data_IF_889702384028
#
_entry.id   IF_889702384028
#
_cell.length_a   1.000
_cell.length_b   1.000
_cell.length_c   1.000
_cell.angle_alpha   90.00
_cell.angle_beta   90.00
_cell.angle_gamma   90.00
#
_symmetry.space_group_name_H-M   'P 1'
#
loop_
_entity.id
_entity.type
_entity.pdbx_description
1 polymer ?
#
# COMPACT_ATOMS: atom_id res chain seq x y z
N UNK A 1 2.36 11.08 -3.07
CA UNK A 1 2.39 11.19 -4.99
C UNK A 1 1.46 11.97 -5.48
N UNK A 2 1.74 12.94 -6.70
CA UNK A 2 0.81 12.63 -7.59
C UNK A 2 1.09 12.54 -9.27
N UNK A 3 0.37 11.74 -9.61
CA UNK A 3 0.90 11.55 -11.25
C UNK A 3 -0.10 11.61 -12.36
N UNK A 4 0.02 12.25 -13.16
CA UNK A 4 -1.11 12.09 -14.57
C UNK A 4 -1.62 11.12 -14.62
N UNK A 5 -3.05 11.33 -15.02
CA UNK A 5 -3.65 10.01 -15.22
C UNK A 5 -4.58 10.27 -16.15
N UNK A 6 -4.97 8.82 -17.34
CA UNK A 6 -6.23 9.05 -18.05
C UNK A 6 -7.99 8.72 -17.56
N UNK A 7 -7.39 8.04 -16.26
CA UNK A 7 -8.82 7.97 -15.81
C UNK A 7 -9.48 9.09 -14.95
N UNK A 8 -10.71 9.10 -14.96
CA UNK A 8 -12.13 9.80 -14.56
C UNK A 8 -11.89 9.77 -13.13
N UNK A 9 -12.44 8.31 -12.39
CA UNK A 9 -12.61 8.15 -11.53
C UNK A 9 -10.99 6.74 -10.78
N UNK A 10 -10.71 6.79 -9.52
CA UNK A 10 -10.21 5.64 -9.02
C UNK A 10 -10.87 4.36 -9.48
N UNK A 11 -12.43 3.87 -9.44
CA UNK A 11 -12.98 3.05 -9.79
C UNK A 11 -12.31 2.65 -11.37
N UNK A 12 -11.95 3.41 -12.12
CA UNK A 12 -11.73 2.84 -13.42
C UNK A 12 -10.20 2.19 -13.21
N UNK A 13 -9.56 1.83 -12.68
CA UNK A 13 -8.16 1.24 -12.19
C UNK A 13 -9.00 -0.60 -11.73
N UNK A 14 -10.06 -0.89 -11.53
CA UNK A 14 -10.77 -1.92 -11.22
C UNK A 14 -10.88 -2.23 -9.58
N UNK A 15 -10.93 -3.21 -8.99
CA UNK A 15 -10.93 -3.07 -7.31
C UNK A 15 -10.07 -2.39 -7.16
N UNK A 16 -9.48 -2.38 -5.38
CA UNK A 16 -8.86 -2.16 -4.73
C UNK A 16 -7.53 -2.81 -5.30
N UNK A 17 -7.67 -4.14 -5.19
CA UNK A 17 -6.77 -4.88 -5.13
C UNK A 17 -5.78 -4.71 -6.56
N UNK A 18 -7.40 -4.58 -7.76
CA UNK A 18 -6.07 -4.60 -8.55
C UNK A 18 -5.42 -3.34 -9.30
N UNK A 19 -6.26 -2.16 -8.29
CA UNK A 19 -5.20 -0.89 -7.99
C UNK A 19 -3.73 -1.36 -7.62
N UNK A 20 -3.86 -1.79 -6.50
CA UNK A 20 -2.52 -1.94 -5.87
C UNK A 20 -1.67 -3.19 -6.96
N UNK A 21 -2.39 -3.69 -7.56
CA UNK A 21 -1.29 -4.69 -8.73
C UNK A 21 -0.65 -3.94 -9.67
N UNK A 22 -1.50 -2.77 -10.19
CA UNK A 22 -1.17 -1.88 -10.73
C UNK A 22 0.31 -0.46 -10.63
N UNK A 23 -0.05 -0.20 -8.93
CA UNK A 23 1.16 0.66 -8.02
C UNK A 23 1.77 -0.40 -7.26
N UNK A 24 1.88 -1.09 -7.39
CA UNK A 24 2.50 -2.19 -6.34
C UNK A 24 4.05 -1.36 -6.10
N UNK A 25 4.91 -0.87 -7.11
CA UNK A 25 6.58 -0.37 -7.41
C UNK A 25 6.15 0.47 -5.67
N UNK A 26 4.74 1.10 -4.95
CA UNK A 26 4.97 1.66 -3.83
C UNK A 26 5.41 0.72 -2.61
N UNK A 27 5.11 -0.87 -3.27
CA UNK A 27 5.67 -1.71 -2.08
C UNK A 27 7.34 -2.06 -1.26
N UNK A 28 7.91 -1.51 -2.71
CA UNK A 28 9.51 -1.86 -2.90
C UNK A 28 9.42 -2.64 -4.27
N UNK A 29 10.46 -2.71 -4.47
CA UNK A 29 11.16 -3.84 -5.36
C UNK A 29 12.31 -4.70 -4.82
N UNK A 30 11.88 -5.99 -4.72
CA UNK A 30 12.91 -6.97 -4.57
C UNK A 30 14.01 -6.51 -5.54
N UNK A 31 15.08 -5.97 -4.93
CA UNK A 31 16.37 -5.83 -5.60
C UNK A 31 17.46 -7.30 -5.88
N UNK A 32 17.43 -8.51 -4.75
CA UNK A 32 17.97 -9.70 -5.06
C UNK A 32 17.52 -10.37 -6.06
N UNK A 33 17.94 -10.98 -6.89
CA UNK A 33 17.73 -11.76 -8.17
C UNK A 33 18.69 -13.03 -8.38
N UNK A 34 18.69 -13.99 -6.84
CA UNK A 34 19.26 -15.32 -6.80
C UNK A 34 18.03 -15.86 -6.03
N UNK A 35 18.16 -16.87 -6.27
CA UNK A 35 17.76 -18.62 -6.05
C UNK A 35 18.33 -18.38 -4.11
N UNK A 36 16.75 -19.23 -3.84
CA UNK A 36 16.50 -19.06 -2.71
C UNK A 36 15.74 -19.66 -1.96
N UNK A 37 15.93 -20.76 -1.57
CA UNK A 37 14.81 -22.04 -1.06
C UNK A 37 15.09 -21.99 0.38
N UNK A 38 15.72 -21.41 1.02
CA UNK A 38 15.22 -21.28 2.85
C UNK A 38 15.02 -20.40 3.41
N UNK A 39 14.10 -19.47 2.58
CA UNK A 39 13.21 -18.37 3.27
C UNK A 39 12.48 -18.73 4.53
N UNK A 40 12.33 -19.06 5.53
CA UNK A 40 11.38 -19.88 5.57
C UNK A 40 9.93 -19.24 6.36
N UNK A 41 8.79 -19.87 5.37
CA UNK A 41 7.67 -18.75 5.17
C UNK A 41 7.76 -18.49 3.65
N UNK A 42 8.22 -18.20 3.27
CA UNK A 42 8.52 -17.67 1.49
C UNK A 42 8.23 -18.73 0.76
N UNK A 43 7.77 -17.90 -0.78
CA UNK A 43 7.85 -19.01 -2.03
C UNK A 43 9.39 -19.18 -2.63
N UNK A 44 9.57 -19.95 -2.82
CA UNK A 44 10.92 -19.99 -3.30
C UNK A 44 11.35 -18.69 -4.25
N UNK A 45 12.67 -18.42 -3.47
CA UNK A 45 12.91 -17.24 -4.42
C UNK A 45 12.65 -15.54 -4.57
N UNK A 46 11.61 -15.75 -3.28
CA UNK A 46 10.62 -14.60 -2.98
C UNK A 46 11.38 -13.92 -1.98
N UNK A 47 12.13 -13.02 -1.58
CA UNK A 47 12.67 -12.61 -0.24
C UNK A 47 11.61 -11.37 0.74
N UNK A 48 10.40 -11.17 -0.36
CA UNK A 48 9.86 -10.07 -0.53
C UNK A 48 8.15 -11.07 -0.09
N UNK A 49 7.32 -10.19 0.77
CA UNK A 49 5.93 -11.10 0.43
C UNK A 49 5.11 -9.26 1.07
N UNK A 50 4.23 -9.41 -0.14
CA UNK A 50 3.11 -8.20 0.26
C UNK A 50 1.69 -9.13 0.48
N UNK A 51 0.90 -8.66 1.76
CA UNK A 51 -0.90 -9.32 2.47
C UNK A 51 -1.16 -8.16 2.47
N UNK A 52 -2.45 -8.29 2.04
CA UNK A 52 -3.47 -7.51 1.63
C UNK A 52 -3.93 -7.65 2.96
N UNK A 53 -4.55 -6.66 4.07
CA UNK A 53 -5.03 -7.69 5.19
C UNK A 53 -6.46 -6.60 5.00
N UNK A 54 -6.66 -5.36 4.59
CA UNK A 54 -7.66 -4.50 4.62
C UNK A 54 -8.26 -3.63 3.14
N UNK A 55 -9.39 -4.05 2.74
CA UNK A 55 -9.51 -2.78 1.63
C UNK A 55 -10.36 -2.05 1.66
N UNK A 56 -10.63 -1.08 1.31
CA UNK A 56 -12.39 -0.31 1.65
C UNK A 56 -12.45 0.62 0.16
N UNK A 57 -13.25 0.88 -0.17
CA UNK A 57 -13.81 2.05 -0.90
C UNK A 57 -14.62 3.25 0.07
N UNK A 58 -14.65 4.60 -0.06
CA UNK A 58 -14.99 5.09 0.62
C UNK A 58 -15.17 6.77 -0.18
N UNK A 59 -16.83 7.55 -0.07
CA UNK A 59 -16.68 8.23 -1.22
C UNK A 59 -16.39 9.60 0.35
N UNK A 60 -14.99 10.73 -0.45
CA UNK A 60 -15.30 12.10 0.49
C UNK A 60 -15.23 13.27 -0.58
N UNK A 61 -16.15 14.25 -0.49
CA UNK A 61 -16.62 14.99 -1.15
C UNK A 61 -17.01 15.25 -2.32
N UNK A 62 -17.55 13.77 -2.44
CA UNK A 62 -18.10 13.46 -4.06
C UNK A 62 -17.18 12.71 -5.19
N UNK A 63 -15.92 12.39 -4.46
CA UNK A 63 -15.00 11.65 -4.83
C UNK A 63 -14.61 10.36 -3.97
N UNK A 64 -14.53 9.53 -4.92
CA UNK A 64 -14.13 8.07 -4.73
C UNK A 64 -12.68 8.02 -4.40
N UNK A 65 -12.72 7.13 -3.45
CA UNK A 65 -11.07 7.01 -2.39
C UNK A 65 -11.59 5.66 -2.35
N UNK A 66 -10.30 5.02 -2.85
CA UNK A 66 -9.14 3.83 -2.31
C UNK A 66 -8.56 3.56 -1.30
N UNK A 67 -8.83 2.71 -0.16
CA UNK A 67 -7.99 2.45 1.06
C UNK A 67 -7.21 1.33 1.22
N UNK A 68 -6.19 0.88 1.19
CA UNK A 68 -5.81 -0.57 1.12
C UNK A 68 -4.68 -0.30 2.31
N UNK A 69 -4.70 -1.50 3.22
CA UNK A 69 -3.94 -2.03 4.52
C UNK A 69 -2.85 -3.08 4.08
N UNK A 70 -1.93 -3.21 3.61
CA UNK A 70 -0.82 -3.91 3.38
C UNK A 70 -0.08 -4.26 4.30
N UNK A 71 0.73 -5.04 4.51
CA UNK A 71 1.63 -6.05 5.19
C UNK A 71 2.91 -6.56 4.41
N UNK A 72 3.70 -5.62 4.20
CA UNK A 72 4.98 -6.25 3.68
C UNK A 72 5.44 -7.19 4.52
N UNK A 73 6.20 -8.21 4.29
CA UNK A 73 7.58 -8.89 5.03
C UNK A 73 8.61 -9.35 4.00
N UNK A 74 9.62 -8.70 5.17
CA UNK A 74 11.29 -9.31 4.25
C UNK A 74 12.01 -10.58 4.70
N UNK A 75 12.56 -11.33 4.23
CA UNK A 75 12.87 -12.63 4.60
C UNK A 75 14.37 -12.44 6.04
N UNK A 76 14.73 -11.25 6.04
CA UNK A 76 15.40 -10.72 7.45
C UNK A 76 14.80 -10.89 8.51
N UNK A 77 13.40 -10.70 8.53
CA UNK A 77 12.32 -10.33 9.30
C UNK A 77 12.62 -8.52 9.67
N UNK A 78 13.19 -7.79 8.89
CA UNK A 78 13.13 -6.19 9.27
C UNK A 78 11.31 -5.65 9.88
N UNK A 79 12.32 -5.30 11.02
CA UNK A 79 10.94 -4.78 11.99
C UNK A 79 10.06 -5.69 12.00
N UNK A 80 9.75 -7.08 11.72
CA UNK A 80 8.65 -7.84 11.95
C UNK A 80 8.38 -7.78 10.79
N UNK A 81 8.05 -6.91 9.41
CA UNK A 81 7.06 -6.23 8.61
C UNK A 81 7.34 -4.93 8.40
N UNK A 82 6.38 -4.33 7.66
CA UNK A 82 6.14 -3.01 7.28
C UNK A 82 4.27 -3.12 6.97
N UNK A 83 3.38 -2.32 8.12
CA UNK A 83 2.32 -2.23 7.74
C UNK A 83 2.37 -0.30 6.79
N UNK A 84 1.57 -0.65 5.56
CA UNK A 84 1.60 0.20 4.76
C UNK A 84 0.29 0.34 3.95
N UNK A 85 -0.12 1.62 5.01
CA UNK A 85 -1.59 2.21 4.54
C UNK A 85 -1.34 2.94 3.03
N UNK A 86 -2.13 2.64 2.23
CA UNK A 86 -2.72 3.50 0.77
C UNK A 86 -3.75 3.95 0.65
N UNK A 87 -3.80 5.35 0.63
CA UNK A 87 -5.25 6.09 0.51
C UNK A 87 -4.92 6.64 -1.03
N UNK A 88 -5.90 6.33 -2.33
CA UNK A 88 -5.76 7.09 -3.60
C UNK A 88 -7.19 6.95 -3.70
N UNK A 89 -7.14 8.41 -4.72
CA UNK A 89 -8.43 9.08 -5.58
C UNK A 89 -7.71 9.25 -7.23
N UNK A 90 -8.10 9.57 -8.07
CA UNK A 90 -8.30 10.17 -9.08
C UNK A 90 -8.87 11.70 -9.07
N UNK A 91 -8.34 12.94 -9.44
CA UNK A 91 -9.11 14.21 -9.56
C UNK A 91 -8.63 14.96 -10.26
N UNK A 92 -9.49 15.73 -11.64
CA UNK A 92 -8.69 16.60 -12.69
C UNK A 92 -7.81 15.98 -13.44
N UNK A 93 -7.62 14.94 -13.78
CA UNK A 93 -6.88 13.89 -14.68
C UNK A 93 -5.48 14.09 -13.95
N UNK A 94 -5.81 13.52 -12.26
CA UNK A 94 -4.32 13.24 -12.13
C UNK A 94 -4.96 11.97 -10.91
N UNK A 95 -3.51 11.23 -10.51
CA UNK A 95 -3.75 10.16 -9.38
C UNK A 95 -3.47 11.03 -8.15
N UNK A 96 -3.87 10.86 -7.15
CA UNK A 96 -3.07 11.00 -5.73
C UNK A 96 -3.09 10.00 -5.02
N UNK A 97 -1.76 9.97 -4.40
CA UNK A 97 -1.60 8.62 -3.63
C UNK A 97 -0.67 9.21 -2.04
N UNK A 98 -1.57 8.99 -1.06
CA UNK A 98 -0.86 9.08 0.13
C UNK A 98 -0.70 7.89 0.97
N UNK A 99 0.53 7.56 1.00
CA UNK A 99 1.29 6.34 1.32
C UNK A 99 1.69 6.69 3.20
N UNK A 100 1.22 5.98 3.61
CA UNK A 100 1.80 5.92 5.42
C UNK A 100 2.15 4.54 5.53
N UNK A 101 3.26 4.66 6.73
CA UNK A 101 4.27 3.20 7.17
C UNK A 101 4.67 3.10 8.18
N UNK A 102 4.51 1.63 8.37
CA UNK A 102 5.38 1.84 9.50
C UNK A 102 6.01 0.42 9.69
N UNK A 103 7.25 0.16 10.63
CA UNK A 103 7.85 -1.10 11.08
C UNK A 103 6.65 -1.77 11.81
N UNK A 104 6.34 -3.25 11.77
CA UNK A 104 5.14 -3.85 12.85
C UNK A 104 5.79 -4.04 14.43
N UNK A 105 7.34 -3.85 14.38
CA UNK A 105 7.49 -3.40 15.99
C UNK A 105 7.54 -1.88 16.23
N UNK A 106 7.16 -1.33 15.24
CA UNK A 106 6.64 0.53 15.78
C UNK A 106 4.97 0.58 15.90
N UNK A 107 4.50 -0.13 15.24
CA UNK A 107 3.04 -0.07 15.09
C UNK A 107 2.04 -0.49 15.83
N UNK A 108 2.55 -1.27 16.76
CA UNK A 108 1.73 -1.84 18.38
C UNK A 108 2.23 -0.74 19.34
N UNK A 109 3.96 0.08 19.35
CA UNK A 109 3.80 0.43 20.33
C UNK A 109 3.69 2.41 19.94
N UNK A 110 2.50 2.31 19.45
CA UNK A 110 1.45 4.02 19.55
C UNK A 110 1.32 4.61 17.77
N UNK A 111 2.69 3.57 16.76
CA UNK A 111 2.84 3.99 16.42
C UNK A 111 1.18 4.55 14.81
N UNK A 112 0.30 3.08 15.00
CA UNK A 112 -0.46 2.77 14.23
C UNK A 112 -1.61 4.19 14.35
N UNK A 113 -1.86 4.82 15.54
CA UNK A 113 -2.83 5.88 15.54
C UNK A 113 -2.64 6.90 14.87
N UNK A 114 -1.07 7.01 14.29
CA UNK A 114 -0.52 7.99 13.23
C UNK A 114 -0.29 7.90 11.96
N UNK A 115 0.06 6.70 11.82
CA UNK A 115 0.02 6.00 10.62
C UNK A 115 -1.27 5.83 9.92
N UNK A 116 -2.54 5.39 10.98
CA UNK A 116 -3.35 5.19 10.55
C UNK A 116 -4.51 6.89 10.43
N UNK A 117 -4.17 7.68 10.93
CA UNK A 117 -4.83 8.89 11.30
C UNK A 117 -4.58 9.88 9.79
N UNK A 118 -2.92 9.51 9.54
CA UNK A 118 -2.35 9.94 8.42
C UNK A 118 -3.33 9.50 6.67
N UNK A 119 -3.38 8.83 7.24
CA UNK A 119 -4.03 7.66 5.85
C UNK A 119 -5.21 8.09 5.55
N UNK A 120 -6.34 8.15 6.44
CA UNK A 120 -7.48 8.63 6.55
C UNK A 120 -7.87 9.98 6.55
N UNK A 121 -7.09 10.91 7.24
CA UNK A 121 -7.51 12.52 7.01
C UNK A 121 -6.49 12.66 5.46
N UNK A 122 -6.28 12.09 4.42
CA UNK A 122 -6.27 12.37 3.21
C UNK A 122 -7.10 12.71 2.47
N UNK A 123 -7.19 13.49 2.11
CA UNK A 123 -8.06 14.28 1.04
C UNK A 123 -8.05 15.54 0.19
N UNK A 124 -8.38 15.42 -0.70
CA UNK A 124 -8.32 16.23 -2.64
C UNK A 124 -9.21 16.77 -2.71
N UNK A 125 -8.84 18.52 -2.58
CA UNK A 125 -9.92 19.16 -2.66
C UNK A 125 -10.56 19.68 -4.36
#
# INVERSE_FOLDING_TARGET
>A
MITPTDKKSITDYGSPEQFLSQVNYLLGKQAYVGETASEGGFDANAVATANILETSTQEIGGKEYYYLSVLTRTADGDEGGKHQLITATVNGGKLYICKAQAGDKRWFKGARKFVENAATSFSVA
#
